data_IF_852443929610
#
_entry.id   IF_852443929610
#
_cell.length_a   1.000
_cell.length_b   1.000
_cell.length_c   1.000
_cell.angle_alpha   90.00
_cell.angle_beta   90.00
_cell.angle_gamma   90.00
#
_symmetry.space_group_name_H-M   'P 1'
#
loop_
_entity.id
_entity.type
_entity.pdbx_description
1 polymer ?
#
# COMPACT_ATOMS: atom_id res chain seq x y z
N UNK A 1 -0.63 6.93 31.21
CA UNK A 1 -0.10 6.84 29.88
C UNK A 1 -0.61 8.27 29.34
N UNK A 2 -0.34 9.23 29.15
CA UNK A 2 -1.11 10.58 28.04
C UNK A 2 -0.74 10.07 26.81
N UNK A 3 -2.20 10.15 26.14
CA UNK A 3 -1.94 10.07 24.64
C UNK A 3 -1.97 11.46 23.99
N UNK A 4 -0.82 12.22 23.49
CA UNK A 4 -1.62 13.62 22.67
C UNK A 4 -2.70 14.42 23.74
N UNK A 5 -1.97 14.79 25.33
CA UNK A 5 -2.98 15.50 25.84
C UNK A 5 -3.56 14.77 26.39
N UNK A 6 -4.63 13.61 26.10
CA UNK A 6 -5.68 12.91 27.38
C UNK A 6 -5.16 12.02 27.60
N UNK A 7 -6.10 11.23 28.45
CA UNK A 7 -5.76 10.04 29.42
C UNK A 7 -5.67 9.01 28.26
N UNK A 8 -5.24 8.13 27.96
CA UNK A 8 -4.70 6.89 27.17
C UNK A 8 -5.19 5.80 28.31
N UNK A 9 -6.17 4.83 27.83
CA UNK A 9 -6.73 3.56 28.22
C UNK A 9 -6.43 2.40 27.74
N UNK A 10 -5.69 1.43 28.37
CA UNK A 10 -4.87 0.40 27.79
C UNK A 10 -6.36 -0.38 27.10
N UNK A 11 -6.52 -0.42 25.82
CA UNK A 11 -7.42 -0.94 25.17
C UNK A 11 -6.69 -2.14 24.54
N UNK A 12 -7.18 -3.69 25.17
CA UNK A 12 -6.13 -4.50 23.60
C UNK A 12 -6.38 -4.90 22.72
N UNK A 13 -6.15 -3.95 21.77
CA UNK A 13 -6.38 -3.32 20.53
C UNK A 13 -6.12 -4.88 19.55
N UNK A 14 -4.82 -4.92 19.63
CA UNK A 14 -4.34 -6.13 18.80
C UNK A 14 -4.61 -7.73 19.19
N UNK A 15 -4.75 -7.73 20.21
CA UNK A 15 -6.26 -9.13 21.02
C UNK A 15 -7.19 -9.37 19.92
N UNK A 16 -7.85 -8.41 19.61
CA UNK A 16 -9.21 -8.18 19.22
C UNK A 16 -8.93 -8.37 17.73
N UNK A 17 -8.53 -7.59 16.90
CA UNK A 17 -8.43 -6.83 15.69
C UNK A 17 -6.73 -7.90 15.13
N UNK A 18 -6.64 -8.70 15.42
CA UNK A 18 -5.11 -8.91 14.53
C UNK A 18 -6.36 -9.49 13.34
N UNK A 19 -6.86 -10.15 12.91
CA UNK A 19 -7.37 -10.80 11.64
C UNK A 19 -7.33 -9.90 10.51
N UNK A 20 -7.44 -8.33 10.90
CA UNK A 20 -8.37 -7.35 10.33
C UNK A 20 -6.60 -6.73 9.89
N UNK A 21 -5.51 -7.01 10.80
CA UNK A 21 -4.55 -6.54 10.61
C UNK A 21 -3.80 -7.15 9.05
N UNK A 22 -4.26 -8.67 9.60
CA UNK A 22 -3.62 -9.77 8.58
C UNK A 22 -4.58 -9.57 7.35
N UNK A 23 -5.38 -9.08 7.30
CA UNK A 23 -6.40 -9.24 6.23
C UNK A 23 -5.71 -8.23 5.57
N UNK A 24 -5.85 -6.75 5.88
CA UNK A 24 -5.25 -5.71 5.35
C UNK A 24 -3.63 -5.90 4.75
N UNK A 25 -2.39 -6.60 5.45
CA UNK A 25 -1.23 -7.10 5.06
C UNK A 25 -1.19 -8.07 3.68
N UNK A 26 -2.19 -9.00 3.44
CA UNK A 26 -2.53 -9.71 2.26
C UNK A 26 -2.93 -9.03 1.46
N UNK A 27 -4.38 -8.03 1.79
CA UNK A 27 -5.17 -7.32 0.71
C UNK A 27 -3.65 -6.38 -0.23
N UNK A 28 -3.07 -5.45 0.82
CA UNK A 28 -2.12 -4.80 0.93
C UNK A 28 -1.26 -4.94 -0.48
N UNK A 29 -0.36 -6.14 -0.06
CA UNK A 29 0.44 -7.17 -0.78
C UNK A 29 0.03 -7.76 -2.25
N UNK A 30 -1.14 -8.39 -2.42
CA UNK A 30 -1.59 -8.57 -3.74
C UNK A 30 -2.33 -7.71 -4.42
N UNK A 31 -2.56 -6.09 -3.84
CA UNK A 31 -2.96 -5.04 -4.55
C UNK A 31 -1.94 -4.31 -5.38
N UNK A 32 -0.96 -4.44 -4.08
CA UNK A 32 0.34 -3.78 -5.03
C UNK A 32 1.44 -4.55 -5.98
N UNK A 33 0.73 -6.01 -6.18
CA UNK A 33 1.42 -6.54 -7.33
C UNK A 33 0.31 -6.61 -8.42
N UNK A 34 -0.74 -6.45 -7.86
CA UNK A 34 -1.82 -6.54 -9.23
C UNK A 34 -1.64 -5.05 -9.81
N UNK A 35 -1.24 -4.17 -9.26
CA UNK A 35 -1.10 -2.69 -9.64
C UNK A 35 -0.19 -2.86 -10.14
N UNK A 36 1.18 -3.29 -10.22
CA UNK A 36 2.83 -3.19 -10.79
C UNK A 36 2.90 -4.58 -12.16
N UNK A 37 1.69 -4.68 -12.31
CA UNK A 37 1.29 -6.26 -13.34
C UNK A 37 0.38 -4.85 -14.63
N UNK A 38 -0.57 -4.21 -13.69
CA UNK A 38 -1.19 -3.37 -14.62
C UNK A 38 -1.11 -2.31 -15.70
N UNK A 39 -0.26 -1.66 -14.70
CA UNK A 39 -0.05 -0.47 -15.12
C UNK A 39 1.07 -0.81 -16.60
N UNK A 40 2.22 -1.49 -16.58
CA UNK A 40 2.94 -2.07 -17.20
C UNK A 40 2.20 -3.12 -18.39
N UNK A 41 1.09 -2.66 -18.75
CA UNK A 41 -0.18 -3.39 -20.18
C UNK A 41 -0.09 -1.81 -21.26
N UNK A 42 -0.61 -2.22 -22.55
CA UNK A 42 0.10 -1.81 -23.49
C UNK A 42 -0.78 -0.18 -23.70
N UNK A 43 -1.56 -0.43 -23.08
CA UNK A 43 -2.47 0.71 -22.46
C UNK A 43 -1.91 2.07 -21.73
N UNK A 44 -1.23 1.42 -20.17
CA UNK A 44 -0.78 2.15 -19.71
C UNK A 44 0.41 2.32 -19.60
N UNK A 45 1.50 1.83 -20.49
CA UNK A 45 2.93 2.02 -20.54
C UNK A 45 3.48 2.99 -20.50
N UNK A 46 2.86 3.68 -21.85
CA UNK A 46 3.08 5.06 -22.13
C UNK A 46 1.98 6.56 -21.21
N UNK A 47 1.59 6.18 -20.34
CA UNK A 47 1.04 7.07 -19.40
C UNK A 47 1.71 8.12 -19.18
N UNK A 48 2.06 9.23 -19.12
CA UNK A 48 2.87 10.35 -18.18
C UNK A 48 3.00 10.05 -17.10
N UNK A 49 2.02 9.59 -16.28
CA UNK A 49 1.63 9.32 -15.09
C UNK A 49 2.70 7.79 -14.27
N UNK A 50 2.91 7.13 -15.34
CA UNK A 50 3.65 5.87 -14.97
C UNK A 50 4.64 6.25 -14.43
N UNK A 51 4.89 5.20 -12.79
CA UNK A 51 6.03 6.00 -11.34
C UNK A 51 7.40 5.44 -12.04
N UNK A 52 7.31 4.55 -13.23
CA UNK A 52 8.81 4.68 -14.17
C UNK A 52 9.33 6.07 -14.70
N UNK A 53 8.81 7.00 -15.29
CA UNK A 53 9.00 8.01 -15.69
C UNK A 53 9.94 8.94 -14.09
N UNK A 54 9.01 8.93 -13.10
CA UNK A 54 9.28 9.99 -11.75
C UNK A 54 10.56 8.91 -11.34
N UNK A 55 11.28 7.91 -11.90
CA UNK A 55 12.15 6.72 -11.47
C UNK A 55 13.22 6.85 -12.44
N UNK A 56 13.34 8.28 -13.29
CA UNK A 56 14.08 8.19 -14.65
C UNK A 56 14.43 6.93 -15.83
N UNK A 57 13.63 6.39 -15.45
CA UNK A 57 13.38 5.38 -16.59
C UNK A 57 12.37 5.80 -17.67
N UNK A 58 13.05 5.97 -19.10
CA UNK A 58 12.10 6.53 -20.03
C UNK A 58 11.30 5.67 -21.14
N UNK A 59 12.23 4.47 -21.22
CA UNK A 59 11.96 2.86 -22.18
C UNK A 59 11.30 1.96 -21.37
N UNK A 60 10.85 0.85 -21.27
CA UNK A 60 10.55 -0.45 -21.31
C UNK A 60 11.07 -1.12 -22.38
N UNK A 61 12.41 -1.55 -22.02
CA UNK A 61 12.80 -2.73 -22.63
C UNK A 61 12.06 -4.18 -22.17
#
# INVERSE_FOLDING_TARGET
>A
MQFMGVKAYKFPLVKFYWPFFVGFGVSAWLVSKAQSALMNTEEFINDPRHPRFAAGETEKK
#
